data_IF_565417275233
#
_entry.id   IF_565417275233
#
_cell.length_a   1.000
_cell.length_b   1.000
_cell.length_c   1.000
_cell.angle_alpha   90.00
_cell.angle_beta   90.00
_cell.angle_gamma   90.00
#
_symmetry.space_group_name_H-M   'P 1'
#
loop_
_entity.id
_entity.type
_entity.pdbx_description
1 polymer ?
#
# COMPACT_ATOMS: atom_id res chain seq x y z
N UNK A 1 -33.12 -9.77 25.11
CA UNK A 1 -33.57 -10.58 24.60
C UNK A 1 -34.44 -11.68 25.01
N UNK A 2 -35.81 -11.58 25.19
CA UNK A 2 -36.43 -13.22 25.98
C UNK A 2 -36.66 -14.11 24.46
N UNK A 3 -35.49 -15.21 24.94
CA UNK A 3 -35.49 -16.82 24.57
C UNK A 3 -37.09 -16.97 24.39
N UNK A 4 -38.44 -16.61 23.91
CA UNK A 4 -39.28 -17.38 23.95
C UNK A 4 -39.66 -19.06 24.06
N UNK A 5 -39.76 -19.24 24.29
CA UNK A 5 -39.64 -21.25 24.16
C UNK A 5 -40.69 -21.80 22.83
N UNK A 6 -39.93 -22.24 21.72
CA UNK A 6 -40.59 -22.43 20.32
C UNK A 6 -41.82 -23.13 20.34
N UNK A 7 -42.74 -22.48 20.12
CA UNK A 7 -44.09 -23.68 20.17
C UNK A 7 -43.86 -24.85 19.09
N UNK A 8 -44.09 -25.54 19.51
CA UNK A 8 -43.72 -26.96 19.21
C UNK A 8 -45.13 -27.31 17.74
N UNK A 9 -45.23 -27.17 16.56
CA UNK A 9 -46.14 -27.46 15.50
C UNK A 9 -46.64 -28.93 15.56
N UNK A 10 -48.15 -29.19 16.15
CA UNK A 10 -47.95 -30.82 16.41
C UNK A 10 -49.18 -31.23 15.41
N UNK A 11 -49.66 -30.32 14.48
CA UNK A 11 -50.66 -30.79 13.16
C UNK A 11 -49.87 -30.50 12.16
N UNK A 12 -50.44 -31.39 11.06
CA UNK A 12 -49.55 -30.92 9.67
C UNK A 12 -50.86 -29.69 9.07
N UNK A 13 -52.08 -29.47 9.74
CA UNK A 13 -53.07 -27.85 9.33
C UNK A 13 -52.28 -26.98 10.24
N UNK A 14 -51.65 -26.81 11.03
CA UNK A 14 -50.99 -25.90 11.29
C UNK A 14 -49.38 -25.44 10.91
N UNK A 15 -48.80 -26.65 10.24
CA UNK A 15 -47.61 -26.60 9.59
C UNK A 15 -48.54 -25.58 8.23
N UNK A 16 -49.55 -25.83 7.74
CA UNK A 16 -49.90 -25.38 6.40
C UNK A 16 -50.17 -24.02 6.00
N UNK A 17 -50.63 -23.98 7.50
CA UNK A 17 -51.04 -22.38 7.98
C UNK A 17 -50.16 -21.36 8.29
N UNK A 18 -48.85 -21.95 8.91
CA UNK A 18 -47.61 -21.06 8.64
C UNK A 18 -47.13 -20.92 7.92
N UNK A 19 -47.10 -21.86 7.48
CA UNK A 19 -46.50 -21.72 5.43
C UNK A 19 -47.04 -20.29 5.05
N UNK A 20 -47.95 -20.73 4.40
CA UNK A 20 -48.90 -19.87 4.19
C UNK A 20 -49.05 -18.33 4.92
N UNK A 21 -48.77 -18.34 5.79
CA UNK A 21 -48.42 -17.07 6.55
C UNK A 21 -47.04 -16.41 6.37
N UNK A 22 -46.07 -17.14 6.29
CA UNK A 22 -44.80 -17.13 6.29
C UNK A 22 -44.54 -16.25 4.53
N UNK A 23 -45.48 -17.12 3.63
CA UNK A 23 -45.37 -16.67 2.42
C UNK A 23 -45.56 -15.26 1.70
N UNK A 24 -46.98 -15.04 2.69
CA UNK A 24 -47.55 -13.92 2.78
C UNK A 24 -46.74 -12.73 3.30
N UNK A 25 -46.27 -12.93 4.60
CA UNK A 25 -45.08 -11.93 4.65
C UNK A 25 -43.93 -11.64 4.03
N UNK A 26 -43.40 -12.85 3.46
CA UNK A 26 -42.71 -12.61 2.13
C UNK A 26 -42.84 -11.88 1.07
N UNK A 27 -43.66 -11.62 0.74
CA UNK A 27 -44.49 -10.85 -0.39
C UNK A 27 -44.79 -9.80 -0.29
N UNK A 28 -44.57 -9.23 1.35
CA UNK A 28 -45.19 -7.86 1.92
C UNK A 28 -43.98 -7.26 2.11
N UNK A 29 -42.73 -7.92 3.02
CA UNK A 29 -41.36 -7.65 3.05
C UNK A 29 -40.91 -7.30 1.51
N UNK A 30 -41.33 -8.14 0.23
CA UNK A 30 -40.85 -8.09 -1.39
C UNK A 30 -41.08 -6.50 -1.39
N UNK A 31 -42.74 -6.58 -1.25
CA UNK A 31 -43.30 -5.13 -1.44
C UNK A 31 -42.76 -4.09 -1.29
N UNK A 32 -42.40 -3.70 0.33
CA UNK A 32 -41.72 -2.79 0.99
C UNK A 32 -40.39 -2.64 0.56
N UNK A 33 -39.66 -3.14 -0.14
CA UNK A 33 -38.37 -3.21 -0.07
C UNK A 33 -38.53 -2.31 -2.16
N UNK A 34 -39.27 -3.01 -2.54
CA UNK A 34 -39.64 -2.38 -3.92
C UNK A 34 -40.44 -1.36 -4.05
N UNK A 35 -41.04 -0.80 -2.96
CA UNK A 35 -41.71 0.71 -2.91
C UNK A 35 -40.65 1.24 -2.10
N UNK A 36 -39.41 1.12 -1.15
CA UNK A 36 -38.39 1.48 -0.67
C UNK A 36 -37.27 1.61 -1.92
N UNK A 37 -37.25 0.90 -2.47
CA UNK A 37 -35.94 0.96 -3.87
C UNK A 37 -36.78 2.14 -4.42
N UNK A 38 -38.14 2.59 -5.64
CA UNK A 38 -38.79 2.70 -6.20
C UNK A 38 -38.50 4.46 -5.34
N UNK A 39 -39.02 4.91 -4.30
CA UNK A 39 -38.47 6.23 -3.54
C UNK A 39 -37.40 6.60 -3.84
N UNK A 40 -36.74 5.76 -3.29
CA UNK A 40 -34.94 6.10 -2.99
C UNK A 40 -34.68 6.10 -4.14
N UNK A 41 -34.66 5.20 -5.77
CA UNK A 41 -33.87 5.46 -6.67
C UNK A 41 -33.50 6.68 -7.14
N UNK A 42 -35.01 7.30 -7.47
CA UNK A 42 -34.43 9.09 -7.68
C UNK A 42 -33.59 9.44 -7.22
N UNK A 43 -33.72 9.81 -5.85
CA UNK A 43 -32.81 10.28 -5.07
C UNK A 43 -31.55 10.17 -5.10
N UNK A 44 -31.19 8.63 -4.92
CA UNK A 44 -29.84 8.32 -5.63
C UNK A 44 -29.44 8.17 -7.24
N UNK A 45 -29.88 8.73 -7.89
CA UNK A 45 -29.54 9.10 -9.16
C UNK A 45 -29.29 10.27 -9.32
N UNK A 46 -30.16 10.82 -8.70
CA UNK A 46 -30.32 12.18 -8.56
C UNK A 46 -28.68 12.70 -8.13
N UNK A 47 -28.10 12.17 -6.63
CA UNK A 47 -26.94 12.05 -6.16
C UNK A 47 -25.66 11.65 -7.05
N UNK A 48 -25.71 10.81 -7.63
CA UNK A 48 -24.89 9.88 -8.46
C UNK A 48 -24.61 11.17 -9.74
N UNK A 49 -25.75 11.94 -10.09
CA UNK A 49 -25.84 12.94 -10.94
C UNK A 49 -25.15 14.03 -10.60
N UNK A 50 -25.14 14.73 -9.30
CA UNK A 50 -24.40 15.77 -8.88
C UNK A 50 -23.00 15.42 -8.62
N UNK A 51 -22.88 13.82 -8.14
CA UNK A 51 -21.45 13.78 -8.12
C UNK A 51 -20.46 13.64 -9.18
N UNK A 52 -21.55 12.96 -10.15
CA UNK A 52 -20.55 12.84 -11.64
C UNK A 52 -20.00 13.98 -12.44
N UNK A 53 -21.33 15.30 -12.47
CA UNK A 53 -20.60 16.57 -12.31
C UNK A 53 -19.47 17.12 -11.74
N UNK A 54 -19.41 17.24 -10.78
CA UNK A 54 -18.47 17.90 -9.51
C UNK A 54 -17.31 16.87 -9.66
N UNK A 55 -17.34 15.50 -10.00
CA UNK A 55 -15.72 14.54 -10.49
C UNK A 55 -15.66 15.13 -11.34
N UNK A 56 -16.54 15.79 -13.04
CA UNK A 56 -16.06 15.72 -13.90
C UNK A 56 -15.33 17.41 -13.90
N UNK A 57 -15.63 18.33 -13.02
CA UNK A 57 -14.99 19.72 -12.78
C UNK A 57 -13.69 19.23 -11.95
N UNK A 58 -13.22 18.26 -11.02
CA UNK A 58 -12.31 18.19 -10.27
C UNK A 58 -11.78 17.29 -10.87
N UNK A 59 -11.91 16.46 -11.90
CA UNK A 59 -11.14 15.59 -13.12
C UNK A 59 -9.74 16.31 -13.71
N UNK A 60 -10.18 17.37 -14.19
CA UNK A 60 -9.22 18.47 -15.12
C UNK A 60 -8.70 19.12 -14.55
N UNK A 61 -8.70 19.70 -13.21
CA UNK A 61 -7.66 20.37 -12.33
C UNK A 61 -6.96 19.28 -11.81
N UNK A 62 -6.96 18.07 -11.48
CA UNK A 62 -6.05 17.04 -11.07
C UNK A 62 -5.45 16.53 -11.95
N UNK A 63 -6.12 16.27 -13.50
CA UNK A 63 -4.19 16.02 -14.17
C UNK A 63 -3.67 16.92 -14.48
N UNK A 64 -4.04 18.26 -14.74
CA UNK A 64 -3.18 19.57 -14.80
C UNK A 64 -2.29 19.43 -13.31
N UNK A 65 -2.59 19.06 -12.24
CA UNK A 65 -1.44 18.96 -10.82
C UNK A 65 -0.70 17.36 -11.73
N UNK A 66 -1.02 16.62 -12.03
CA UNK A 66 -0.84 15.74 -11.39
C UNK A 66 0.72 15.60 -12.88
N UNK A 67 -0.09 16.62 -14.39
CA UNK A 67 1.45 16.83 -14.90
C UNK A 67 2.24 17.99 -14.14
N UNK A 68 1.86 18.26 -13.56
CA UNK A 68 2.73 19.62 -13.34
C UNK A 68 3.58 18.66 -12.49
N UNK A 69 2.99 18.11 -11.26
CA UNK A 69 3.66 16.75 -10.23
C UNK A 69 4.74 16.18 -10.93
N UNK A 70 4.50 15.64 -11.99
CA UNK A 70 5.58 14.86 -12.83
C UNK A 70 6.65 15.61 -13.38
N UNK A 71 6.83 16.46 -13.79
CA UNK A 71 7.72 17.60 -14.59
C UNK A 71 8.15 18.04 -13.25
N UNK A 72 7.75 18.42 -12.67
CA UNK A 72 8.85 18.86 -11.05
C UNK A 72 9.46 17.70 -10.61
N UNK A 73 8.52 16.45 -10.65
CA UNK A 73 9.35 15.13 -10.20
C UNK A 73 10.49 14.96 -11.41
N UNK A 74 10.56 14.90 -12.30
CA UNK A 74 11.35 14.43 -13.45
C UNK A 74 12.69 15.45 -13.17
N UNK A 75 12.39 17.08 -12.89
CA UNK A 75 13.28 17.75 -12.82
C UNK A 75 13.87 17.65 -11.51
N UNK A 76 13.38 17.66 -9.90
CA UNK A 76 14.19 17.13 -9.20
C UNK A 76 15.06 15.74 -8.93
N UNK A 77 14.22 14.99 -9.36
CA UNK A 77 15.24 13.75 -9.50
C UNK A 77 16.84 14.25 -10.79
N UNK A 78 16.79 14.69 -11.54
CA UNK A 78 17.67 15.02 -12.36
C UNK A 78 18.77 16.25 -11.61
N UNK A 79 17.87 16.81 -11.11
CA UNK A 79 18.72 17.94 -10.16
C UNK A 79 19.54 17.15 -8.96
N UNK A 80 19.15 16.10 -8.30
CA UNK A 80 19.36 15.25 -7.28
C UNK A 80 20.76 14.12 -7.74
N UNK A 81 19.83 13.64 -8.73
CA UNK A 81 21.10 13.00 -9.62
C UNK A 81 22.57 13.54 -9.78
N UNK A 82 22.35 14.93 -10.65
CA UNK A 82 23.50 15.99 -11.07
C UNK A 82 24.24 16.17 -10.03
N UNK A 83 23.92 16.63 -8.16
CA UNK A 83 24.30 16.94 -7.30
C UNK A 83 24.96 16.18 -6.94
N UNK A 84 24.48 14.81 -6.55
CA UNK A 84 25.08 13.47 -6.15
C UNK A 84 26.13 13.44 -7.09
N UNK A 85 26.76 13.15 -8.80
CA UNK A 85 27.33 13.22 -9.29
C UNK A 85 28.71 14.14 -9.33
N UNK A 86 28.55 15.85 -9.22
CA UNK A 86 29.28 16.72 -8.96
C UNK A 86 29.81 16.19 -7.05
N UNK A 87 28.88 15.83 -6.13
CA UNK A 87 29.45 15.96 -4.98
C UNK A 87 30.54 14.36 -5.09
N UNK A 88 30.33 13.20 -5.86
CA UNK A 88 31.28 12.46 -5.61
C UNK A 88 32.18 12.86 -6.68
N UNK A 89 32.17 13.17 -7.90
CA UNK A 89 33.35 13.66 -8.44
C UNK A 89 34.23 14.42 -7.29
N UNK A 90 33.69 15.28 -6.60
CA UNK A 90 34.59 16.55 -5.38
C UNK A 90 35.73 15.65 -4.58
N UNK A 91 34.14 14.41 -4.02
CA UNK A 91 34.57 13.57 -2.90
C UNK A 91 36.49 12.89 -3.84
N UNK A 92 36.28 12.76 -4.94
CA UNK A 92 37.00 11.65 -5.45
C UNK A 92 38.43 12.35 -5.92
N UNK A 93 37.89 13.67 -6.26
CA UNK A 93 39.67 14.81 -6.14
C UNK A 93 40.03 14.75 -4.77
N UNK A 94 39.11 15.04 -3.93
CA UNK A 94 39.45 15.31 -2.99
C UNK A 94 40.46 13.92 -2.11
N UNK A 95 40.14 13.12 -2.54
CA UNK A 95 40.96 11.48 -1.87
C UNK A 95 41.92 11.56 -2.71
N UNK A 96 41.77 11.48 -4.08
CA UNK A 96 43.04 11.71 -4.81
C UNK A 96 44.69 12.50 -4.68
N UNK A 97 44.01 13.68 -3.84
CA UNK A 97 45.11 14.95 -3.41
C UNK A 97 45.59 14.83 -2.16
N UNK A 98 44.34 13.86 -1.49
CA UNK A 98 45.02 13.28 0.55
C UNK A 98 45.82 12.30 0.00
N UNK A 99 45.42 11.58 -1.03
CA UNK A 99 46.24 9.97 -1.58
C UNK A 99 47.85 10.55 -2.05
N UNK A 100 47.99 11.26 -2.50
CA UNK A 100 49.20 11.83 -3.24
C UNK A 100 49.64 12.88 -1.82
N UNK A 101 49.35 13.69 -1.00
CA UNK A 101 49.83 14.36 -0.09
C UNK A 101 50.12 13.49 1.06
N UNK A 102 49.91 11.97 1.26
CA UNK A 102 50.16 10.91 2.54
C UNK A 102 51.21 10.40 1.65
N UNK A 103 51.46 10.40 0.33
CA UNK A 103 52.69 9.51 -1.02
C UNK A 103 53.72 10.28 -0.47
N UNK A 104 53.67 11.59 -0.16
CA UNK A 104 54.49 12.84 -0.36
C UNK A 104 55.14 12.75 1.12
N UNK A 105 54.19 12.21 2.21
CA UNK A 105 54.75 12.87 3.14
C UNK A 105 55.57 11.65 4.34
N UNK A 106 55.15 10.21 3.22
CA UNK A 106 56.06 8.92 3.49
C UNK A 106 57.35 9.10 2.93
N UNK A 107 57.74 10.05 1.86
CA UNK A 107 58.69 10.31 1.03
C UNK A 107 59.82 11.32 1.91
N UNK A 108 59.14 11.92 2.76
CA UNK A 108 60.60 12.81 3.24
C UNK A 108 60.35 12.21 4.55
N UNK A 109 62.20 12.10 4.45
CA UNK A 109 62.88 11.96 5.83
C UNK A 109 63.23 12.64 7.13
N UNK A 110 63.18 13.90 6.13
CA UNK A 110 63.88 14.98 7.45
C UNK A 110 63.20 15.87 8.19
N UNK A 111 63.27 15.72 9.43
CA UNK A 111 62.65 15.90 10.67
C UNK A 111 61.81 17.29 10.62
N UNK A 112 62.10 18.40 10.53
CA UNK A 112 61.68 19.55 10.38
C UNK A 112 60.67 19.73 9.35
N UNK A 113 61.04 19.01 8.10
CA UNK A 113 59.84 19.32 7.48
C UNK A 113 58.68 17.87 6.90
N UNK A 114 59.08 17.65 7.81
CA UNK A 114 58.18 16.14 8.26
C UNK A 114 57.07 16.39 8.97
N UNK A 115 57.14 17.08 9.90
CA UNK A 115 56.01 17.41 10.70
C UNK A 115 54.70 18.72 10.09
N UNK A 116 55.41 19.49 9.19
CA UNK A 116 54.66 20.60 8.30
C UNK A 116 53.72 19.47 7.06
N UNK A 117 54.87 18.58 6.48
CA UNK A 117 53.66 17.82 5.80
C UNK A 117 52.94 16.86 6.17
N UNK A 118 53.59 16.36 7.11
CA UNK A 118 52.10 14.87 7.87
C UNK A 118 50.85 16.21 8.18
N UNK A 119 51.08 17.22 8.85
CA UNK A 119 49.96 18.02 9.33
C UNK A 119 49.11 18.50 7.60
N UNK A 120 50.18 18.76 6.59
CA UNK A 120 49.09 18.96 5.55
C UNK A 120 48.72 17.75 5.17
N UNK A 121 49.36 16.55 5.13
CA UNK A 121 48.42 15.69 4.85
C UNK A 121 47.56 15.01 5.72
N UNK A 122 47.55 15.35 7.09
CA UNK A 122 46.07 15.12 8.09
C UNK A 122 44.94 16.37 7.89
N UNK A 123 45.38 17.80 6.89
CA UNK A 123 44.47 18.41 6.59
C UNK A 123 43.61 18.04 5.18
N UNK A 124 44.01 17.41 4.85
CA UNK A 124 44.11 17.26 3.44
C UNK A 124 42.72 15.71 3.53
N UNK A 125 43.34 14.82 4.61
CA UNK A 125 42.82 13.68 4.61
C UNK A 125 41.02 14.25 5.33
N UNK A 126 41.14 15.02 6.51
CA UNK A 126 40.21 15.43 7.31
C UNK A 126 39.39 16.00 6.17
N UNK A 127 39.33 16.91 4.97
CA UNK A 127 38.98 17.46 4.24
C UNK A 127 38.06 16.45 3.53
N UNK A 128 38.65 15.23 2.57
CA UNK A 128 38.24 14.63 2.64
C UNK A 128 37.20 13.68 2.99
N UNK A 129 37.20 13.27 3.79
CA UNK A 129 36.19 12.62 4.61
C UNK A 129 35.23 13.62 4.51
N UNK A 130 35.56 15.40 4.87
CA UNK A 130 34.07 16.10 5.47
C UNK A 130 33.30 15.59 3.83
N UNK A 131 34.59 15.86 2.47
CA UNK A 131 33.76 16.00 1.08
C UNK A 131 32.82 14.45 0.92
N UNK A 132 33.46 13.55 1.26
CA UNK A 132 32.86 12.20 1.39
C UNK A 132 31.91 11.89 2.26
N UNK A 133 31.77 12.63 3.19
CA UNK A 133 30.12 12.72 4.21
C UNK A 133 29.19 13.66 3.57
N UNK A 134 29.91 14.94 2.69
CA UNK A 134 28.88 15.36 2.10
C UNK A 134 28.32 14.74 0.95
N UNK A 135 29.15 13.71 0.08
CA UNK A 135 28.97 12.89 -1.06
C UNK A 135 27.41 12.36 -0.73
N UNK A 136 27.79 11.56 0.59
CA UNK A 136 26.61 10.52 1.11
C UNK A 136 25.51 11.32 1.05
N UNK A 137 25.19 12.63 1.79
CA UNK A 137 23.87 13.48 1.71
C UNK A 137 23.51 13.97 0.95
N UNK A 138 24.32 14.43 -0.53
CA UNK A 138 24.15 15.49 -1.63
C UNK A 138 22.79 14.64 -2.27
N UNK A 139 21.73 15.36 -2.37
CA UNK A 139 20.50 15.32 -3.07
C UNK A 139 19.18 14.47 -2.42
N UNK A 140 19.76 14.43 -0.82
CA UNK A 140 18.74 13.74 0.20
C UNK A 140 17.96 14.67 0.87
N UNK A 141 16.56 14.53 1.15
CA UNK A 141 15.54 15.49 1.78
C UNK A 141 14.68 16.24 0.87
N UNK A 142 14.09 17.02 1.68
CA UNK A 142 12.47 18.00 1.31
C UNK A 142 13.15 19.30 0.68
N UNK A 143 13.19 19.66 -0.54
CA UNK A 143 13.34 20.93 -1.09
C UNK A 143 12.25 21.97 -0.81
N UNK A 144 12.59 22.64 0.32
CA UNK A 144 12.03 23.78 0.08
C UNK A 144 12.01 24.84 -0.77
N UNK A 145 10.81 25.42 -0.69
CA UNK A 145 10.48 26.47 -2.30
C UNK A 145 9.67 27.97 -1.70
N UNK A 146 9.64 28.70 -1.98
CA UNK A 146 8.63 30.00 -1.55
C UNK A 146 7.39 29.75 -1.75
N UNK A 147 6.80 28.69 -2.31
CA UNK A 147 5.75 28.40 -2.99
C UNK A 147 5.06 26.86 -1.94
N UNK A 148 6.27 26.75 -1.31
CA UNK A 148 5.99 25.59 -0.49
C UNK A 148 7.15 24.38 -0.26
N UNK A 149 6.80 23.35 -0.15
CA UNK A 149 8.31 21.94 0.09
C UNK A 149 7.83 20.99 -0.80
N UNK A 150 8.65 20.36 -1.56
CA UNK A 150 8.33 19.39 -2.31
C UNK A 150 9.11 18.24 -1.99
N UNK A 151 8.06 16.79 -1.57
CA UNK A 151 8.70 15.75 -1.20
C UNK A 151 8.77 14.73 -1.98
N UNK A 152 9.82 13.63 -1.91
CA UNK A 152 9.20 12.81 -2.77
C UNK A 152 9.21 11.14 -2.10
N UNK A 153 8.27 10.95 -2.21
CA UNK A 153 8.06 9.39 -1.61
C UNK A 153 8.66 8.29 -3.00
N UNK A 154 9.43 7.42 -2.38
CA UNK A 154 9.55 6.08 -3.04
C UNK A 154 8.84 4.54 -2.84
N UNK A 155 7.81 4.48 -3.92
CA UNK A 155 6.96 3.80 -3.57
C UNK A 155 7.08 2.36 -4.18
N UNK A 156 7.53 1.13 -3.18
CA UNK A 156 7.86 -0.30 -3.54
C UNK A 156 6.68 -0.59 -4.55
N UNK A 157 6.92 -0.83 -6.03
CA UNK A 157 6.03 -1.64 -6.72
C UNK A 157 6.34 -3.49 -6.53
N UNK A 158 5.57 -4.21 -7.18
CA UNK A 158 6.15 -5.65 -7.18
C UNK A 158 5.01 -5.99 -8.42
N UNK A 159 5.50 -7.30 -9.05
CA UNK A 159 5.21 -7.75 -10.30
C UNK A 159 5.27 -9.55 -10.34
N UNK A 160 4.15 -9.69 -9.92
CA UNK A 160 4.37 -11.62 -9.89
C UNK A 160 4.26 -12.34 -11.66
N UNK A 161 5.90 -12.52 -11.09
CA UNK A 161 6.16 -13.22 -12.57
C UNK A 161 5.72 -15.10 -12.56
N UNK A 162 5.48 -15.39 -11.49
CA UNK A 162 5.20 -17.24 -11.37
C UNK A 162 4.46 -16.84 -10.30
N UNK A 163 3.05 -17.35 -10.39
CA UNK A 163 2.24 -17.86 -9.24
C UNK A 163 2.53 -19.05 -8.43
N UNK A 164 3.17 -20.22 -9.20
CA UNK A 164 3.57 -21.63 -8.69
C UNK A 164 4.41 -21.47 -7.78
N UNK A 165 5.48 -20.24 -7.79
CA UNK A 165 6.63 -20.62 -6.98
C UNK A 165 6.08 -19.63 -6.04
N UNK A 166 5.50 -18.93 -6.00
CA UNK A 166 5.12 -17.91 -4.85
C UNK A 166 5.02 -18.63 -3.22
N UNK A 167 5.82 -18.58 -1.97
CA UNK A 167 5.24 -19.36 -0.75
C UNK A 167 4.35 -18.66 0.10
N UNK A 168 3.70 -18.89 -0.07
CA UNK A 168 1.87 -18.52 0.46
C UNK A 168 2.69 -18.55 2.47
N UNK A 169 3.19 -19.39 2.98
CA UNK A 169 3.83 -19.29 4.19
C UNK A 169 4.47 -18.10 4.58
N UNK A 170 5.15 -17.29 4.04
CA UNK A 170 5.81 -16.47 4.12
C UNK A 170 4.31 -14.67 4.29
N UNK A 171 3.76 -15.33 3.36
CA UNK A 171 2.44 -14.25 3.73
C UNK A 171 1.61 -14.45 3.99
N UNK A 172 2.00 -15.35 5.41
CA UNK A 172 0.87 -15.85 6.11
C UNK A 172 0.19 -14.47 7.34
N UNK A 173 1.30 -13.87 7.77
CA UNK A 173 1.14 -12.41 8.30
C UNK A 173 0.56 -11.24 8.27
N UNK A 174 0.42 -11.12 6.62
CA UNK A 174 0.03 -10.18 6.10
C UNK A 174 -1.56 -10.52 5.46
N UNK A 175 -1.76 -11.37 5.81
CA UNK A 175 -3.31 -12.04 5.64
C UNK A 175 -4.18 -11.66 6.90
N UNK A 176 -5.27 -10.90 6.54
CA UNK A 176 -6.41 -11.18 7.68
C UNK A 176 -6.93 -12.35 7.65
N UNK A 177 -7.48 -12.46 8.92
CA UNK A 177 -8.40 -13.84 9.39
C UNK A 177 -9.58 -13.51 8.21
N UNK A 178 -10.14 -12.41 7.65
CA UNK A 178 -11.31 -12.38 7.34
C UNK A 178 -10.86 -13.18 5.79
N UNK A 179 -9.90 -12.67 5.07
CA UNK A 179 -9.40 -13.19 3.90
C UNK A 179 -8.73 -14.80 3.76
N UNK A 180 -8.69 -15.36 4.78
CA UNK A 180 -8.16 -16.52 5.20
C UNK A 180 -9.35 -17.35 5.24
N UNK A 181 -10.66 -16.64 5.69
CA UNK A 181 -11.74 -17.49 6.36
C UNK A 181 -12.64 -17.27 4.24
N UNK A 182 -12.34 -16.24 4.04
CA UNK A 182 -12.82 -16.33 2.55
C UNK A 182 -12.64 -17.24 1.78
N UNK A 183 -11.48 -18.00 1.78
CA UNK A 183 -10.53 -18.54 1.31
C UNK A 183 -11.06 -19.85 1.91
N UNK A 184 -10.88 -20.48 2.78
CA UNK A 184 -11.60 -21.62 3.17
C UNK A 184 -12.90 -21.41 3.11
N UNK A 185 -14.15 -20.57 3.39
CA UNK A 185 -15.18 -21.29 2.51
C UNK A 185 -15.50 -20.95 1.27
N UNK A 186 -14.75 -20.59 0.15
CA UNK A 186 -14.53 -20.73 -1.36
C UNK A 186 -13.83 -22.51 -1.72
N UNK A 187 -12.92 -22.87 -0.47
CA UNK A 187 -12.83 -23.86 -0.72
C UNK A 187 -13.52 -25.01 -0.03
N UNK A 188 -14.58 -24.97 0.48
CA UNK A 188 -15.40 -25.85 1.17
C UNK A 188 -16.26 -25.64 0.47
N UNK A 189 -16.98 -24.76 0.07
CA UNK A 189 -18.03 -24.52 -1.31
C UNK A 189 -17.81 -25.32 -2.51
N UNK A 190 -16.19 -25.06 -3.08
CA UNK A 190 -15.95 -25.91 -4.39
C UNK A 190 -15.53 -27.53 -4.08
N UNK A 191 -14.60 -27.82 -2.67
CA UNK A 191 -14.65 -28.96 -2.78
C UNK A 191 -15.69 -29.82 -1.66
N UNK A 192 -16.64 -29.75 -0.70
CA UNK A 192 -17.61 -30.06 -0.24
C UNK A 192 -16.73 -30.97 0.99
N UNK A 193 -16.96 -31.91 1.06
CA UNK A 193 -16.39 -33.25 1.91
C UNK A 193 -15.56 -34.14 1.14
N UNK A 194 -15.00 -33.62 0.12
CA UNK A 194 -14.30 -34.80 -1.32
C UNK A 194 -13.04 -34.84 -0.74
N UNK A 195 -12.17 -32.90 -0.27
CA UNK A 195 -11.18 -33.17 0.11
C UNK A 195 -10.75 -32.19 1.19
N UNK A 196 -10.59 -32.88 2.51
CA UNK A 196 -10.27 -32.15 3.85
C UNK A 196 -9.42 -31.44 3.91
N UNK A 197 -9.58 -29.80 4.91
CA UNK A 197 -8.23 -29.44 4.77
C UNK A 197 -7.70 -29.30 5.82
N UNK A 198 -6.59 -29.65 6.13
CA UNK A 198 -6.23 -29.55 7.76
C UNK A 198 -6.22 -28.41 8.50
N UNK A 199 -6.82 -28.89 9.99
CA UNK A 199 -7.19 -28.08 10.82
C UNK A 199 -7.91 -27.36 10.57
N UNK A 200 -9.22 -27.46 9.90
CA UNK A 200 -10.68 -27.04 9.60
C UNK A 200 -11.55 -28.72 9.35
N UNK A 201 -12.48 -28.13 10.47
CA UNK A 201 -13.53 -29.37 10.57
C UNK A 201 -14.82 -28.58 9.48
N UNK A 202 -15.29 -29.80 8.48
CA UNK A 202 -16.39 -29.49 7.40
C UNK A 202 -17.52 -30.38 7.74
N UNK A 203 -18.81 -29.63 8.42
CA UNK A 203 -19.75 -30.17 8.32
C UNK A 203 -20.99 -29.54 7.94
N UNK A 204 -22.20 -30.20 7.33
CA UNK A 204 -23.36 -29.93 6.79
C UNK A 204 -24.96 -29.51 7.60
N UNK A 205 -24.51 -28.38 7.88
CA UNK A 205 -26.01 -27.37 8.68
C UNK A 205 -27.08 -27.50 7.89
N UNK A 206 -28.50 -28.35 8.02
CA UNK A 206 -29.97 -28.41 7.40
C UNK A 206 -30.28 -27.07 7.89
N UNK A 207 -30.97 -25.98 7.66
CA UNK A 207 -31.98 -25.11 7.97
C UNK A 207 -33.03 -25.54 6.51
N UNK A 208 -33.91 -25.83 6.94
CA UNK A 208 -34.70 -25.25 6.25
C UNK A 208 -36.08 -24.30 5.95
N UNK A 209 -35.58 -23.64 4.55
CA UNK A 209 -36.42 -22.34 3.89
C UNK A 209 -37.30 -22.26 3.66
N UNK A 210 -38.42 -21.95 3.14
CA UNK A 210 -39.55 -21.87 2.25
C UNK A 210 -39.35 -20.76 1.19
N UNK A 211 -39.53 -21.02 0.38
CA UNK A 211 -39.40 -20.05 -0.88
C UNK A 211 -40.75 -20.08 -1.78
N UNK A 212 -40.90 -18.46 -1.69
CA UNK A 212 -42.27 -18.12 -2.67
C UNK A 212 -42.16 -16.59 -3.37
#
# INVERSE_FOLDING_TARGET
>A
MVEGEKPAIKTDEQREALVTLSLQAAKLIKKVDETRLLTTKPLREEVEETNKFFTAIVDRPTRVKSSFDSMIGDYDSARRDAQRREAAAAARKAEEIAKAKLDEATQVEHSVQSDVVMNEAAAAENFAQKMAALAVTAGSGPVRTEAGTVFSTKTWEFRVTDWAKLDLRELRDSFTSDEIEKAIRKHVRTHKNTKPLAGVTIFQDEKTRLRG
#
